data_IF_003930640901
#
_entry.id   IF_003930640901
#
_cell.length_a   1.000
_cell.length_b   1.000
_cell.length_c   1.000
_cell.angle_alpha   90.00
_cell.angle_beta   90.00
_cell.angle_gamma   90.00
#
_symmetry.space_group_name_H-M   'P 1'
#
loop_
_entity.id
_entity.type
_entity.pdbx_description
1 polymer ?
#
# COMPACT_ATOMS: atom_id res chain seq x y z
N UNK A 1 -28.92 40.39 -18.44
CA UNK A 1 -28.47 39.54 -19.30
C UNK A 1 -28.76 39.03 -20.61
N UNK A 2 -29.68 39.46 -21.38
CA UNK A 2 -30.10 39.51 -22.70
C UNK A 2 -29.79 41.07 -23.13
N UNK A 3 -29.60 42.33 -22.58
CA UNK A 3 -29.56 43.04 -22.83
C UNK A 3 -27.74 43.61 -23.10
N UNK A 4 -27.61 42.78 -22.17
CA UNK A 4 -26.15 42.68 -21.91
C UNK A 4 -25.05 41.93 -23.13
N UNK A 5 -25.72 41.10 -23.34
CA UNK A 5 -25.28 40.14 -24.57
C UNK A 5 -24.75 40.82 -26.04
N UNK A 6 -26.26 41.61 -25.86
CA UNK A 6 -26.66 41.94 -27.14
C UNK A 6 -25.81 43.39 -27.16
N UNK A 7 -25.28 44.31 -25.82
CA UNK A 7 -24.71 45.25 -26.27
C UNK A 7 -22.77 44.85 -26.31
N UNK A 8 -22.67 43.56 -26.15
CA UNK A 8 -20.81 43.16 -26.29
C UNK A 8 -21.33 41.99 -26.99
N UNK A 9 -21.73 41.84 -27.98
CA UNK A 9 -21.98 40.91 -29.59
C UNK A 9 -21.09 41.03 -30.24
N UNK A 10 -20.64 42.11 -30.40
CA UNK A 10 -19.68 42.88 -31.40
C UNK A 10 -18.37 42.17 -30.88
N UNK A 11 -17.87 41.97 -29.65
CA UNK A 11 -17.18 41.21 -29.33
C UNK A 11 -16.70 39.96 -29.51
N UNK A 12 -17.28 39.29 -30.28
CA UNK A 12 -17.49 38.06 -30.14
C UNK A 12 -17.68 37.64 -31.92
N UNK A 13 -17.11 37.22 -32.22
CA UNK A 13 -17.06 36.19 -33.34
C UNK A 13 -15.62 37.18 -34.37
N UNK A 14 -15.80 37.26 -35.76
CA UNK A 14 -15.15 37.76 -36.79
C UNK A 14 -14.31 38.86 -36.32
N UNK A 15 -15.02 39.49 -35.44
CA UNK A 15 -14.54 41.20 -35.04
C UNK A 15 -13.35 41.00 -34.02
N UNK A 16 -13.49 39.62 -33.09
CA UNK A 16 -12.48 39.68 -32.31
C UNK A 16 -11.05 39.98 -32.52
N UNK A 17 -10.35 39.81 -33.18
CA UNK A 17 -9.16 40.43 -33.35
C UNK A 17 -8.71 41.76 -33.80
N UNK A 18 -10.06 42.43 -34.54
CA UNK A 18 -9.76 43.77 -34.35
C UNK A 18 -10.05 44.62 -33.31
N UNK A 19 -11.20 44.20 -32.67
CA UNK A 19 -11.14 44.57 -31.16
C UNK A 19 -10.65 44.33 -29.98
N UNK A 20 -9.22 42.92 -30.05
CA UNK A 20 -8.39 43.39 -29.55
C UNK A 20 -7.02 43.82 -29.95
N UNK A 21 -6.78 44.21 -31.19
CA UNK A 21 -5.73 45.09 -31.86
C UNK A 21 -6.27 46.89 -31.64
N UNK A 22 -7.45 47.04 -31.46
CA UNK A 22 -8.18 48.33 -30.78
C UNK A 22 -7.75 48.23 -29.50
N UNK A 23 -7.93 47.66 -28.40
CA UNK A 23 -7.38 47.34 -26.98
C UNK A 23 -6.08 47.42 -27.10
N UNK A 24 -5.25 46.86 -27.66
CA UNK A 24 -3.34 47.05 -27.88
C UNK A 24 -3.30 48.20 -28.08
N UNK A 25 -3.86 49.21 -29.11
CA UNK A 25 -3.66 50.24 -29.14
C UNK A 25 -4.10 51.44 -28.03
N UNK A 26 -5.60 51.16 -27.52
CA UNK A 26 -5.86 52.07 -26.24
C UNK A 26 -4.88 51.68 -24.75
N UNK A 27 -4.37 50.65 -24.75
CA UNK A 27 -3.57 49.82 -23.49
C UNK A 27 -1.78 50.73 -23.81
N UNK A 28 -1.21 50.83 -25.03
CA UNK A 28 -0.04 51.99 -25.53
C UNK A 28 -0.20 53.61 -25.37
N UNK A 29 -1.52 53.66 -26.09
CA UNK A 29 -1.84 55.35 -26.47
C UNK A 29 -3.28 55.41 -26.10
N UNK A 30 -4.24 56.02 -24.80
CA UNK A 30 -5.61 56.25 -25.28
C UNK A 30 -6.19 57.30 -26.21
N UNK A 31 -5.43 58.17 -26.75
CA UNK A 31 -5.85 59.55 -27.37
C UNK A 31 -5.28 58.79 -28.69
N UNK A 32 -4.38 57.19 -29.33
CA UNK A 32 -4.70 57.07 -30.76
C UNK A 32 -5.99 56.42 -31.01
N UNK A 33 -7.08 56.09 -30.21
CA UNK A 33 -8.33 55.72 -30.73
C UNK A 33 -9.81 56.26 -30.80
N UNK A 34 -10.67 55.99 -31.65
CA UNK A 34 -12.14 56.69 -30.97
C UNK A 34 -12.58 56.90 -30.18
N UNK A 35 -13.04 58.00 -29.37
CA UNK A 35 -13.31 58.89 -28.94
C UNK A 35 -14.19 57.51 -27.83
N UNK A 36 -15.60 57.26 -28.85
CA UNK A 36 -16.16 55.68 -28.46
C UNK A 36 -15.20 54.14 -27.63
N UNK A 37 -14.60 54.00 -28.72
CA UNK A 37 -13.76 53.05 -28.08
C UNK A 37 -12.79 53.20 -27.02
N UNK A 38 -12.61 54.28 -27.03
CA UNK A 38 -12.06 55.27 -25.50
C UNK A 38 -13.07 54.82 -24.54
N UNK A 39 -14.06 55.58 -24.57
CA UNK A 39 -14.87 55.64 -23.26
C UNK A 39 -15.49 53.87 -22.81
N UNK A 40 -15.72 52.61 -23.87
CA UNK A 40 -15.78 51.79 -23.82
C UNK A 40 -14.64 50.96 -22.96
N UNK A 41 -13.79 51.12 -23.35
CA UNK A 41 -12.63 51.04 -22.84
C UNK A 41 -12.29 50.67 -21.62
N UNK A 42 -12.03 52.59 -21.41
CA UNK A 42 -12.14 52.93 -19.62
C UNK A 42 -13.33 52.36 -18.64
N UNK A 43 -14.34 52.20 -19.30
CA UNK A 43 -15.49 51.61 -18.81
C UNK A 43 -14.78 50.09 -18.19
N UNK A 44 -14.46 49.14 -19.14
CA UNK A 44 -14.25 47.90 -19.14
C UNK A 44 -12.86 48.13 -17.82
N UNK A 45 -12.19 48.66 -17.97
CA UNK A 45 -10.84 48.74 -16.84
C UNK A 45 -11.54 48.97 -15.63
N UNK A 46 -12.20 49.78 -15.47
CA UNK A 46 -13.52 50.34 -13.69
C UNK A 46 -14.30 49.02 -13.70
N UNK A 47 -14.41 47.87 -14.38
CA UNK A 47 -14.99 47.25 -13.93
C UNK A 47 -14.26 45.23 -12.98
N UNK A 48 -15.04 45.54 -11.80
CA UNK A 48 -14.32 44.46 -10.71
C UNK A 48 -14.42 43.30 -11.67
N UNK A 49 -13.66 42.23 -10.96
CA UNK A 49 -13.12 41.30 -11.53
C UNK A 49 -14.57 40.26 -10.94
N UNK A 50 -15.02 39.50 -11.59
CA UNK A 50 -16.00 38.55 -11.08
C UNK A 50 -15.66 37.23 -9.35
N UNK A 51 -13.76 37.76 -9.97
CA UNK A 51 -13.48 36.72 -8.73
C UNK A 51 -13.10 36.71 -7.60
N UNK A 52 -12.82 38.36 -7.27
CA UNK A 52 -12.67 38.82 -5.84
C UNK A 52 -10.90 39.16 -5.89
N UNK A 53 -10.11 38.67 -6.77
CA UNK A 53 -8.75 39.19 -6.80
C UNK A 53 -8.11 40.92 -7.21
N UNK A 54 -7.54 41.18 -6.44
CA UNK A 54 -7.15 42.33 -6.91
C UNK A 54 -6.69 42.67 -7.94
N UNK A 55 -6.85 43.77 -8.89
CA UNK A 55 -6.78 44.20 -9.69
C UNK A 55 -6.07 44.73 -10.21
N UNK A 56 -4.90 44.27 -10.89
CA UNK A 56 -3.83 44.79 -11.94
C UNK A 56 -4.14 45.33 -13.15
N UNK A 57 -4.10 46.86 -13.13
CA UNK A 57 -4.44 47.47 -14.44
C UNK A 57 -3.89 46.35 -15.99
N UNK A 58 -4.48 46.10 -17.11
CA UNK A 58 -3.86 45.39 -17.98
C UNK A 58 -2.98 46.39 -18.63
N UNK A 59 -1.84 45.74 -19.44
CA UNK A 59 -0.41 45.99 -19.77
C UNK A 59 -0.74 45.63 -21.41
N UNK A 60 -0.02 46.61 -21.94
CA UNK A 60 0.32 46.08 -23.81
C UNK A 60 0.71 44.84 -23.66
N UNK A 61 0.62 43.64 -25.08
CA UNK A 61 0.67 42.71 -24.90
C UNK A 61 1.94 42.70 -25.88
N UNK A 62 2.15 44.35 -26.87
CA UNK A 62 3.14 43.91 -27.90
C UNK A 62 4.50 44.05 -27.32
N UNK A 63 4.80 44.90 -26.02
CA UNK A 63 5.69 45.22 -25.71
C UNK A 63 6.60 43.59 -24.98
N UNK A 64 5.45 42.99 -24.99
CA UNK A 64 5.71 40.91 -23.89
C UNK A 64 6.40 40.47 -25.30
N UNK A 65 5.30 40.71 -26.21
CA UNK A 65 5.90 39.83 -27.35
C UNK A 65 6.64 39.94 -27.90
N UNK A 66 7.16 41.28 -28.09
CA UNK A 66 8.91 41.54 -29.18
C UNK A 66 9.56 40.96 -27.67
N UNK A 67 9.68 41.32 -26.63
CA UNK A 67 10.67 40.49 -25.77
C UNK A 67 10.84 39.18 -25.79
N UNK A 68 10.15 38.67 -26.20
CA UNK A 68 9.72 37.11 -26.49
C UNK A 68 10.39 36.74 -27.60
N UNK A 69 10.08 37.53 -28.58
CA UNK A 69 10.76 37.22 -30.05
C UNK A 69 12.04 37.48 -29.80
N UNK A 70 12.29 38.51 -28.91
CA UNK A 70 13.90 38.60 -29.28
C UNK A 70 14.77 37.95 -28.69
N UNK A 71 13.98 37.49 -27.34
CA UNK A 71 14.24 36.06 -26.59
C UNK A 71 14.26 34.80 -27.63
N UNK A 72 13.62 34.56 -28.50
CA UNK A 72 13.63 33.57 -29.46
C UNK A 72 14.34 33.74 -30.23
N UNK A 73 15.14 34.80 -30.74
CA UNK A 73 16.21 35.18 -31.48
C UNK A 73 17.41 35.42 -31.08
N UNK A 74 17.49 35.31 -29.62
CA UNK A 74 18.88 34.96 -28.58
C UNK A 74 19.14 33.37 -29.46
N UNK A 75 20.35 33.52 -29.40
CA UNK A 75 21.04 32.08 -30.07
C UNK A 75 20.67 31.51 -28.35
N UNK A 76 19.85 30.18 -28.05
CA UNK A 76 19.71 29.34 -26.74
C UNK A 76 21.07 29.24 -26.31
N UNK A 77 21.35 29.86 -25.01
CA UNK A 77 22.53 29.96 -24.52
C UNK A 77 23.61 29.00 -24.52
N UNK A 78 24.78 29.38 -24.67
CA UNK A 78 25.55 28.51 -25.00
C UNK A 78 25.45 27.54 -23.93
N UNK A 79 25.39 26.51 -24.73
CA UNK A 79 25.22 25.22 -23.64
C UNK A 79 27.03 25.04 -23.46
N UNK A 80 26.95 24.99 -21.87
CA UNK A 80 28.55 25.06 -21.54
C UNK A 80 28.71 23.23 -21.88
N UNK A 81 30.26 23.31 -22.76
CA UNK A 81 30.45 22.52 -23.59
C UNK A 81 30.43 20.91 -22.47
N UNK A 82 29.48 20.27 -22.26
CA UNK A 82 29.23 19.24 -21.27
C UNK A 82 30.32 17.88 -22.03
N UNK A 83 31.30 17.85 -21.02
CA UNK A 83 32.45 17.12 -21.66
C UNK A 83 31.70 15.33 -21.66
N UNK A 84 32.20 14.97 -22.78
CA UNK A 84 32.12 13.47 -22.85
C UNK A 84 32.31 12.82 -21.61
N UNK A 85 32.91 12.82 -20.39
CA UNK A 85 32.81 12.41 -19.69
C UNK A 85 31.82 12.62 -18.27
N UNK A 86 31.42 13.64 -18.26
CA UNK A 86 30.32 14.69 -17.90
C UNK A 86 29.42 14.03 -18.48
N UNK A 87 29.03 13.75 -19.59
CA UNK A 87 27.85 12.92 -19.95
C UNK A 87 28.02 11.42 -19.78
N UNK A 88 28.69 10.94 -19.74
CA UNK A 88 29.01 9.61 -19.23
C UNK A 88 28.51 9.09 -17.86
N UNK A 89 28.98 10.39 -17.00
CA UNK A 89 28.80 9.86 -15.30
C UNK A 89 27.21 10.06 -15.73
N UNK A 90 26.56 11.28 -15.84
CA UNK A 90 25.43 11.53 -16.09
C UNK A 90 24.69 10.70 -16.16
N UNK A 91 24.65 9.28 -17.51
CA UNK A 91 24.20 8.39 -17.97
C UNK A 91 24.46 7.40 -16.84
N UNK A 92 25.76 7.04 -16.31
CA UNK A 92 25.84 6.21 -15.33
C UNK A 92 24.91 6.32 -14.58
N UNK A 93 24.76 7.59 -13.78
CA UNK A 93 23.93 7.81 -12.68
C UNK A 93 22.40 7.66 -12.83
N UNK A 94 21.87 7.85 -14.19
CA UNK A 94 20.43 7.69 -14.57
C UNK A 94 20.35 6.30 -14.62
N UNK A 95 21.32 5.17 -14.76
CA UNK A 95 21.45 3.83 -14.87
C UNK A 95 21.34 3.12 -13.29
N UNK A 96 22.00 3.96 -12.37
CA UNK A 96 21.72 3.35 -11.16
C UNK A 96 20.36 4.46 -10.35
N UNK A 97 19.91 5.13 -10.94
CA UNK A 97 19.05 5.58 -10.74
C UNK A 97 17.67 4.31 -10.71
N UNK A 98 18.18 3.85 -12.05
CA UNK A 98 16.93 2.71 -12.68
C UNK A 98 17.21 1.57 -12.05
N UNK A 99 18.14 0.85 -11.25
CA UNK A 99 18.50 -0.38 -10.88
C UNK A 99 17.86 0.39 -9.62
N UNK A 100 17.91 1.17 -8.86
CA UNK A 100 16.83 1.21 -7.44
C UNK A 100 15.90 1.32 -7.49
N UNK A 101 15.20 1.79 -9.06
CA UNK A 101 13.82 2.09 -8.97
C UNK A 101 13.07 0.32 -9.22
N UNK A 102 13.96 -0.59 -9.97
CA UNK A 102 13.82 -2.04 -10.51
C UNK A 102 14.14 -2.92 -9.10
N UNK A 103 14.87 -2.92 -8.54
CA UNK A 103 14.86 -3.26 -7.23
C UNK A 103 13.37 -3.16 -6.25
N UNK A 104 13.40 -1.79 -5.88
CA UNK A 104 12.06 -1.38 -5.43
C UNK A 104 10.49 -2.18 -6.08
N UNK A 105 10.51 -2.41 -7.31
CA UNK A 105 9.46 -2.78 -8.01
C UNK A 105 9.44 -4.30 -8.35
N UNK A 106 10.88 -5.12 -8.64
CA UNK A 106 10.86 -6.48 -8.84
C UNK A 106 11.60 -7.23 -7.94
N UNK A 107 11.94 -6.70 -6.80
CA UNK A 107 13.01 -7.08 -6.05
C UNK A 107 12.12 -8.31 -5.60
N UNK A 108 11.24 -8.38 -5.11
CA UNK A 108 10.05 -9.73 -4.31
C UNK A 108 10.10 -10.73 -5.43
N UNK A 109 10.40 -10.72 -6.40
CA UNK A 109 10.07 -11.75 -7.35
C UNK A 109 11.14 -12.84 -7.00
N UNK A 110 12.28 -12.10 -6.93
CA UNK A 110 13.69 -12.61 -6.65
C UNK A 110 14.18 -12.45 -5.08
N UNK A 111 13.49 -12.41 -4.26
CA UNK A 111 13.37 -13.35 -2.90
C UNK A 111 13.07 -14.13 -2.62
N UNK A 112 13.84 -15.00 -2.04
CA UNK A 112 13.65 -16.61 -1.18
C UNK A 112 12.50 -16.46 -0.80
N UNK A 113 11.42 -16.64 -1.22
CA UNK A 113 10.36 -17.48 -0.90
C UNK A 113 9.60 -18.41 -0.84
N UNK A 114 10.36 -19.05 -1.75
CA UNK A 114 10.05 -20.81 -1.04
C UNK A 114 11.20 -21.47 -0.46
N UNK A 115 10.59 -21.78 0.93
CA UNK A 115 11.16 -22.77 2.04
C UNK A 115 11.34 -24.06 1.32
N UNK A 116 10.82 -24.61 0.46
CA UNK A 116 11.01 -26.45 0.19
C UNK A 116 12.00 -26.27 -1.06
N UNK A 117 12.04 -25.05 -1.67
CA UNK A 117 13.08 -25.20 -2.77
C UNK A 117 12.69 -25.69 -3.92
N UNK A 118 11.02 -25.99 -4.27
CA UNK A 118 10.34 -26.53 -5.50
C UNK A 118 10.67 -25.82 -6.71
N UNK A 119 10.72 -24.66 -6.77
CA UNK A 119 11.04 -23.75 -7.91
C UNK A 119 12.27 -23.04 -8.12
N UNK A 120 12.93 -22.67 -9.02
CA UNK A 120 14.21 -22.07 -9.44
C UNK A 120 13.66 -20.97 -9.43
N UNK A 121 14.90 -19.59 -8.53
CA UNK A 121 14.74 -18.55 -8.89
C UNK A 121 14.39 -18.18 -10.21
N UNK A 122 13.22 -16.69 -10.83
CA UNK A 122 13.74 -16.38 -11.98
C UNK A 122 14.89 -15.54 -12.37
N UNK A 123 15.29 -15.63 -13.05
CA UNK A 123 16.32 -14.56 -13.95
C UNK A 123 15.60 -13.37 -14.10
N UNK A 124 16.03 -12.29 -13.48
CA UNK A 124 15.30 -10.71 -13.94
C UNK A 124 16.56 -10.09 -14.47
N UNK A 125 16.56 -10.09 -15.58
CA UNK A 125 17.79 -9.06 -16.18
C UNK A 125 17.70 -7.36 -15.55
N UNK A 126 16.66 -7.12 -15.11
CA UNK A 126 16.62 -5.34 -14.57
C UNK A 126 17.20 -5.42 -13.45
N UNK A 127 17.38 -6.45 -12.60
CA UNK A 127 18.36 -6.46 -11.05
C UNK A 127 19.72 -6.46 -11.17
N UNK A 128 20.17 -6.68 -12.73
CA UNK A 128 21.73 -6.77 -12.93
C UNK A 128 22.50 -5.74 -13.51
N UNK A 129 23.38 -5.13 -12.79
CA UNK A 129 23.30 -3.89 -13.38
C UNK A 129 24.25 -3.96 -15.16
N UNK A 130 24.69 -4.66 -15.56
CA UNK A 130 25.12 -5.13 -17.08
C UNK A 130 23.64 -4.60 -18.19
N UNK A 131 22.26 -4.82 -17.69
CA UNK A 131 20.91 -3.98 -18.18
C UNK A 131 20.97 -2.97 -18.42
N UNK A 132 21.72 -2.19 -17.50
CA UNK A 132 22.00 -1.13 -17.47
C UNK A 132 23.31 0.09 -18.42
N UNK A 133 24.20 -1.13 -18.84
CA UNK A 133 25.89 -1.11 -19.75
C UNK A 133 26.86 -0.52 -18.11
N UNK A 134 26.17 -0.80 -17.12
CA UNK A 134 27.49 -1.15 -15.83
C UNK A 134 27.93 -2.10 -16.18
N UNK A 135 29.29 -1.92 -15.74
CA UNK A 135 30.58 -3.04 -16.05
C UNK A 135 31.06 -3.12 -14.27
N UNK A 136 31.64 -4.51 -14.57
CA UNK A 136 32.67 -4.53 -13.28
C UNK A 136 33.40 -3.55 -12.88
N UNK A 137 34.10 -2.84 -13.57
CA UNK A 137 34.75 -1.60 -13.78
C UNK A 137 34.16 -0.10 -12.79
N UNK A 138 32.75 -0.73 -13.31
CA UNK A 138 32.12 0.61 -11.89
C UNK A 138 31.49 0.24 -10.86
N UNK A 139 32.06 -0.69 -10.75
CA UNK A 139 31.40 -1.61 -9.00
C UNK A 139 31.70 -0.75 -8.22
N UNK A 140 33.17 -0.16 -8.28
CA UNK A 140 33.72 0.50 -6.93
C UNK A 140 33.56 2.14 -7.01
N UNK A 141 32.57 2.53 -8.00
CA UNK A 141 32.76 4.10 -8.50
C UNK A 141 31.36 4.84 -7.66
N UNK A 142 31.89 5.46 -7.15
CA UNK A 142 30.74 6.37 -6.01
C UNK A 142 29.39 6.82 -6.74
N UNK A 143 28.74 6.64 -6.33
CA UNK A 143 27.64 7.11 -7.53
C UNK A 143 26.39 8.09 -5.91
N UNK A 144 24.93 8.73 -6.64
CA UNK A 144 24.05 9.42 -5.51
C UNK A 144 23.49 8.22 -4.94
N UNK A 145 23.21 8.35 -3.97
CA UNK A 145 22.47 7.33 -3.42
C UNK A 145 20.95 8.29 -2.15
N UNK A 146 20.95 9.37 -2.84
CA UNK A 146 20.25 10.49 -2.16
C UNK A 146 19.03 10.36 -2.34
N UNK A 147 18.09 9.42 -2.86
CA UNK A 147 16.83 8.82 -2.91
C UNK A 147 16.58 7.86 -2.50
N UNK A 148 17.39 7.26 -1.61
CA UNK A 148 17.68 5.98 -0.85
C UNK A 148 17.35 6.31 1.10
N UNK A 149 17.23 5.79 1.56
CA UNK A 149 17.22 5.95 3.00
C UNK A 149 18.22 5.09 3.65
N UNK A 150 19.54 4.24 3.17
CA UNK A 150 20.74 3.55 3.80
C UNK A 150 21.48 4.32 4.52
N UNK A 151 20.80 5.87 5.14
CA UNK A 151 21.71 6.62 5.94
C UNK A 151 23.16 7.45 5.26
N UNK A 152 23.70 7.14 3.71
CA UNK A 152 24.02 8.05 3.41
C UNK A 152 23.74 8.47 1.71
N UNK A 153 24.50 9.93 1.28
CA UNK A 153 23.75 10.08 0.22
C UNK A 153 24.76 9.82 -1.30
N UNK A 154 25.71 9.12 -0.83
CA UNK A 154 26.81 8.86 -1.83
C UNK A 154 27.22 7.15 -1.56
N UNK A 155 26.93 6.45 -2.32
CA UNK A 155 27.57 4.91 -2.15
C UNK A 155 28.49 4.20 -3.29
N UNK A 156 29.26 3.48 -3.19
CA UNK A 156 29.75 2.70 -4.36
C UNK A 156 28.63 1.97 -4.98
N UNK A 157 28.59 1.56 -5.98
CA UNK A 157 27.61 0.84 -6.84
C UNK A 157 27.75 -0.71 -6.12
N UNK A 158 28.18 -1.14 -5.69
CA UNK A 158 29.36 -2.37 -4.89
C UNK A 158 28.39 -2.25 -3.79
N UNK A 159 28.41 -1.31 -2.88
CA UNK A 159 27.44 -1.40 -1.51
C UNK A 159 26.01 -1.07 -1.70
N UNK A 160 25.78 -0.17 -2.78
CA UNK A 160 24.16 0.20 -2.84
C UNK A 160 23.62 -1.31 -3.60
N UNK A 161 23.87 -1.69 -4.24
CA UNK A 161 23.48 -3.38 -5.11
C UNK A 161 23.28 -4.21 -3.68
N UNK A 162 24.53 -4.50 -3.00
CA UNK A 162 24.09 -5.32 -1.89
C UNK A 162 23.24 -4.92 -1.02
N UNK A 163 23.55 -3.76 -0.63
CA UNK A 163 22.41 -2.90 0.34
C UNK A 163 19.88 -3.45 -0.38
N UNK A 164 20.31 -2.81 -1.88
CA UNK A 164 19.11 -3.81 -1.89
C UNK A 164 18.34 -5.00 -2.43
N UNK A 165 19.88 -5.38 -2.56
CA UNK A 165 19.60 -7.01 -2.56
C UNK A 165 19.13 -7.44 -0.84
N UNK A 166 19.77 -6.93 -0.54
CA UNK A 166 19.46 -7.15 1.12
C UNK A 166 18.12 -6.81 1.58
N UNK A 167 17.79 -5.97 1.49
CA UNK A 167 16.47 -5.16 1.66
C UNK A 167 15.21 -6.14 0.83
N UNK A 168 15.53 -6.32 -0.26
CA UNK A 168 14.53 -6.07 -1.44
C UNK A 168 14.48 -8.27 -1.95
N UNK A 169 15.69 -8.64 -1.60
CA UNK A 169 15.83 -10.17 -2.17
C UNK A 169 15.97 -10.92 -0.97
N UNK A 170 15.49 -10.85 0.20
CA UNK A 170 15.94 -11.52 1.27
C UNK A 170 14.66 -12.33 1.14
N UNK A 171 14.82 -12.97 2.56
CA UNK A 171 13.74 -14.13 3.12
C UNK A 171 12.24 -13.33 3.11
N UNK A 172 12.14 -11.91 2.77
CA UNK A 172 11.13 -11.28 2.74
C UNK A 172 10.66 -10.72 1.41
N UNK A 173 9.80 -10.62 0.80
CA UNK A 173 9.26 -10.14 -0.62
C UNK A 173 7.91 -9.01 0.23
N UNK A 174 8.59 -7.89 -0.96
CA UNK A 174 7.87 -6.68 -0.22
C UNK A 174 7.49 -5.88 -1.47
N UNK A 175 6.16 -5.93 -2.00
CA UNK A 175 5.47 -5.38 -2.76
C UNK A 175 4.82 -3.82 -2.69
N UNK A 176 5.58 -2.88 -2.81
CA UNK A 176 4.56 -1.40 -2.13
C UNK A 176 4.09 -0.28 -3.73
N UNK A 177 5.17 -0.66 -4.84
CA UNK A 177 5.78 0.02 -5.41
C UNK A 177 4.13 0.47 -6.51
N UNK A 178 3.07 -0.40 -6.55
CA UNK A 178 1.95 -0.02 -7.00
C UNK A 178 0.75 0.72 -6.33
N UNK A 179 1.52 0.86 -4.75
CA UNK A 179 0.64 2.46 -4.43
C UNK A 179 0.72 3.24 -5.05
N UNK A 180 -0.81 4.22 -5.33
CA UNK A 180 -0.52 5.28 -5.96
C UNK A 180 -0.16 6.81 -5.05
N UNK A 181 -0.19 6.48 -3.44
CA UNK A 181 0.14 7.70 -2.94
C UNK A 181 1.89 7.89 -2.52
N UNK A 182 2.25 8.94 -3.44
CA UNK A 182 4.02 8.99 -3.21
C UNK A 182 3.93 8.80 -1.51
N UNK A 183 3.14 9.63 -0.39
CA UNK A 183 3.30 9.96 0.68
C UNK A 183 3.42 8.08 1.13
N UNK A 184 2.37 7.24 0.97
CA UNK A 184 2.59 5.89 1.71
C UNK A 184 4.01 5.02 1.09
N UNK A 185 3.95 5.24 0.00
CA UNK A 185 5.42 4.95 -1.17
C UNK A 185 6.56 5.39 0.00
N UNK A 186 6.80 6.58 0.08
CA UNK A 186 7.40 6.82 1.07
C UNK A 186 8.06 5.97 1.73
N UNK A 187 6.58 6.47 2.82
CA UNK A 187 7.29 5.78 4.35
C UNK A 187 7.45 4.08 4.16
N UNK A 188 7.05 3.46 3.30
CA UNK A 188 7.50 2.38 3.47
C UNK A 188 9.23 2.21 2.82
N UNK A 189 9.61 3.07 2.14
CA UNK A 189 11.22 2.96 1.86
C UNK A 189 11.33 3.38 3.04
N UNK A 190 11.25 4.41 3.93
CA UNK A 190 11.85 4.71 4.85
C UNK A 190 11.58 3.94 6.31
N UNK A 191 10.80 2.94 6.16
CA UNK A 191 10.86 1.69 7.18
C UNK A 191 12.04 0.77 6.53
N UNK A 192 11.94 0.34 5.36
CA UNK A 192 12.57 -0.61 4.93
C UNK A 192 13.86 -0.79 4.68
N UNK A 193 14.69 0.63 4.03
CA UNK A 193 15.75 0.64 3.69
C UNK A 193 17.21 1.21 4.83
N UNK A 194 16.59 2.06 5.93
CA UNK A 194 17.51 2.16 6.85
C UNK A 194 18.35 0.66 7.75
N UNK A 195 17.47 -0.02 7.88
CA UNK A 195 18.03 -1.32 8.55
C UNK A 195 17.75 -2.50 7.57
N UNK A 196 17.54 -2.17 5.99
CA UNK A 196 17.80 -3.23 4.99
C UNK A 196 16.75 -4.69 5.48
N UNK A 197 15.27 -4.51 5.82
CA UNK A 197 14.29 -5.46 5.69
C UNK A 197 15.25 -5.97 7.08
N UNK A 198 16.02 -6.28 8.12
CA UNK A 198 16.60 -6.68 8.86
C UNK A 198 16.38 -6.14 10.24
N UNK A 199 15.26 -6.78 10.80
CA UNK A 199 14.03 -6.62 12.11
C UNK A 199 15.22 -6.30 13.24
N UNK A 200 16.07 -5.74 14.52
CA UNK A 200 16.36 -5.55 15.21
C UNK A 200 15.45 -5.58 15.91
N UNK A 201 15.92 -6.98 16.94
CA UNK A 201 14.72 -7.33 17.73
C UNK A 201 15.84 -7.77 19.26
N UNK A 202 15.70 -6.99 20.60
CA UNK A 202 15.83 -7.18 21.66
C UNK A 202 15.70 -8.89 22.35
N UNK A 203 16.43 -8.96 23.50
CA UNK A 203 16.83 -10.05 24.21
C UNK A 203 14.57 -11.12 24.68
N UNK A 204 14.24 -9.54 24.69
CA UNK A 204 12.71 -9.74 25.72
C UNK A 204 11.65 -10.37 24.40
N UNK A 205 11.95 -9.33 23.39
CA UNK A 205 11.44 -9.81 21.86
C UNK A 205 11.35 -11.08 21.41
N UNK A 206 12.60 -11.16 21.08
CA UNK A 206 13.24 -12.54 20.73
C UNK A 206 12.66 -14.07 22.24
N UNK A 207 12.75 -13.91 23.11
CA UNK A 207 12.19 -14.66 24.33
C UNK A 207 10.18 -15.09 24.07
N UNK A 208 10.27 -13.73 23.84
CA UNK A 208 8.55 -13.94 23.52
C UNK A 208 8.09 -14.54 22.07
N UNK A 209 9.13 -14.22 21.03
CA UNK A 209 8.81 -14.92 19.83
C UNK A 209 8.90 -16.36 19.96
N UNK A 210 9.95 -16.73 20.22
CA UNK A 210 10.50 -18.36 20.96
C UNK A 210 9.28 -18.59 21.60
N UNK A 211 8.51 -18.15 22.58
CA UNK A 211 7.78 -18.46 23.16
C UNK A 211 6.27 -18.90 22.44
N UNK A 212 6.23 -18.21 21.87
CA UNK A 212 4.59 -18.58 20.27
C UNK A 212 5.31 -19.78 19.84
N UNK A 213 6.14 -19.61 19.07
CA UNK A 213 6.38 -20.70 18.92
C UNK A 213 6.64 -22.14 18.96
N UNK A 214 6.70 -22.09 20.34
CA UNK A 214 6.81 -23.35 20.77
C UNK A 214 5.55 -23.66 21.54
N UNK A 215 4.67 -22.35 22.04
CA UNK A 215 3.14 -23.03 22.62
C UNK A 215 2.64 -23.69 21.23
N UNK A 216 3.15 -22.81 20.19
CA UNK A 216 2.35 -22.96 18.74
C UNK A 216 2.36 -24.50 18.25
N UNK A 217 3.66 -24.83 18.11
CA UNK A 217 4.06 -25.90 17.48
C UNK A 217 4.21 -27.48 18.91
N UNK A 218 3.58 -26.71 20.20
CA UNK A 218 3.40 -27.90 21.63
C UNK A 218 1.85 -28.41 21.20
N UNK A 219 1.40 -27.24 20.85
CA UNK A 219 -0.25 -27.76 20.64
C UNK A 219 -0.45 -28.57 19.67
N UNK A 220 0.37 -28.37 18.26
CA UNK A 220 0.07 -29.19 17.11
C UNK A 220 0.20 -30.89 17.45
N UNK A 221 1.83 -30.89 18.30
CA UNK A 221 2.23 -32.26 18.40
C UNK A 221 1.53 -32.98 19.40
N UNK A 222 1.04 -32.02 20.58
CA UNK A 222 0.29 -32.86 21.18
C UNK A 222 -1.57 -33.29 20.75
N UNK A 223 -1.87 -32.18 20.22
CA UNK A 223 -2.98 -32.74 19.51
C UNK A 223 -2.75 -34.11 18.64
N UNK A 224 -1.59 -33.75 17.57
CA UNK A 224 -1.33 -35.29 17.06
C UNK A 224 -0.68 -36.74 17.55
N UNK A 225 -0.62 -36.19 18.50
CA UNK A 225 0.19 -37.87 19.29
C UNK A 225 -1.39 -37.88 20.27
N UNK A 226 -2.40 -37.29 20.79
CA UNK A 226 -3.45 -37.45 21.58
C UNK A 226 -4.59 -38.10 20.94
N UNK A 227 -4.49 -37.20 19.94
CA UNK A 227 -5.98 -37.55 18.64
C UNK A 227 -5.68 -38.11 17.34
N UNK A 228 -5.12 -39.29 17.10
CA UNK A 228 -4.47 -39.59 16.04
C UNK A 228 -5.76 -40.25 15.06
N UNK A 229 -5.45 -39.57 13.50
CA UNK A 229 -6.65 -39.82 12.84
C UNK A 229 -8.02 -38.85 13.22
N UNK A 230 -7.93 -37.88 14.09
CA UNK A 230 -8.87 -37.12 14.08
C UNK A 230 -8.71 -35.81 13.15
N UNK A 231 -9.78 -35.35 12.27
CA UNK A 231 -9.52 -34.09 11.31
C UNK A 231 -8.79 -32.86 12.35
N UNK A 232 -8.06 -31.67 12.05
CA UNK A 232 -7.43 -30.94 13.17
C UNK A 232 -6.93 -29.72 12.22
N UNK A 233 -7.19 -29.75 10.13
CA UNK A 233 -6.19 -28.99 9.89
C UNK A 233 -5.27 -28.34 10.50
N UNK A 234 -3.93 -28.91 10.62
CA UNK A 234 -2.78 -28.61 11.81
C UNK A 234 -2.14 -27.60 10.77
N UNK A 235 -1.36 -26.10 11.88
CA UNK A 235 -0.25 -25.54 11.25
C UNK A 235 0.79 -25.61 11.37
N UNK A 236 1.29 -27.03 11.32
CA UNK A 236 2.90 -27.71 11.43
C UNK A 236 2.89 -26.86 10.51
N UNK A 237 4.44 -26.10 9.92
CA UNK A 237 5.45 -25.62 9.15
C UNK A 237 4.93 -23.87 9.04
N UNK A 238 3.67 -23.96 10.02
CA UNK A 238 2.64 -22.23 9.55
C UNK A 238 3.20 -21.69 10.87
N UNK A 239 4.07 -21.88 11.96
CA UNK A 239 3.72 -21.27 13.25
C UNK A 239 4.33 -20.35 13.47
N UNK A 240 4.71 -19.68 12.78
CA UNK A 240 5.43 -17.88 12.67
C UNK A 240 3.94 -17.04 12.08
N UNK A 241 2.87 -18.12 11.96
CA UNK A 241 1.47 -17.29 11.72
C UNK A 241 1.35 -16.75 13.15
N UNK A 242 1.25 -17.28 14.03
CA UNK A 242 0.54 -17.20 15.58
C UNK A 242 1.46 -16.24 16.42
N UNK A 243 2.93 -16.03 16.18
CA UNK A 243 3.99 -14.60 15.78
C UNK A 243 3.15 -13.68 15.40
N UNK A 244 3.07 -13.99 14.22
CA UNK A 244 2.78 -12.71 13.39
C UNK A 244 0.89 -12.27 13.32
N UNK A 245 0.12 -13.08 13.99
CA UNK A 245 -0.98 -12.51 14.29
C UNK A 245 -1.15 -11.93 15.97
N UNK A 246 0.08 -12.40 16.53
CA UNK A 246 -0.01 -11.74 18.31
C UNK A 246 0.77 -10.22 17.82
N UNK A 247 1.63 -10.18 16.50
CA UNK A 247 2.29 -8.89 16.90
C UNK A 247 1.15 -7.49 15.99
N UNK A 248 0.01 -8.61 15.27
CA UNK A 248 -0.46 -7.62 14.78
C UNK A 248 -1.78 -7.33 15.60
N UNK A 249 -1.97 -7.63 16.75
CA UNK A 249 -2.61 -7.48 17.86
C UNK A 249 -2.22 -6.77 18.85
N UNK A 250 -0.81 -7.02 19.04
CA UNK A 250 -0.25 -5.86 19.93
C UNK A 250 -0.17 -4.19 19.15
N UNK A 251 0.37 -4.58 17.77
CA UNK A 251 0.73 -2.85 16.96
C UNK A 251 -0.37 -2.17 16.97
N UNK A 252 -1.94 -3.45 16.88
CA UNK A 252 -3.00 -2.47 16.60
C UNK A 252 -3.40 -1.86 17.92
N UNK A 253 -3.30 -2.35 19.04
CA UNK A 253 -3.67 -1.93 20.43
C UNK A 253 -3.26 -0.62 20.57
N UNK A 254 -1.52 -0.80 20.31
CA UNK A 254 -1.00 0.87 20.25
C UNK A 254 -1.44 1.86 19.42
N UNK A 255 -2.00 1.36 18.35
CA UNK A 255 -2.57 2.60 17.29
C UNK A 255 -3.75 2.81 17.95
N UNK A 256 -4.43 2.29 19.07
CA UNK A 256 -5.75 2.70 19.02
C UNK A 256 -7.19 1.55 18.90
N UNK A 257 -6.49 0.77 18.14
CA UNK A 257 -7.56 -0.64 17.56
C UNK A 257 -8.30 -1.21 18.92
N UNK A 258 -9.67 -0.58 18.95
CA UNK A 258 -10.55 -1.42 20.42
C UNK A 258 -10.54 -3.14 20.40
N UNK A 259 -11.29 -3.12 19.02
CA UNK A 259 -11.46 -4.43 18.64
C UNK A 259 -10.78 -5.00 17.45
N UNK A 260 -10.81 -6.39 17.48
CA UNK A 260 -10.47 -6.99 15.70
C UNK A 260 -11.62 -8.07 15.94
N UNK A 261 -11.81 -8.18 14.08
CA UNK A 261 -13.10 -9.41 13.89
C UNK A 261 -12.06 -10.38 13.14
N UNK A 262 -12.11 -11.22 13.09
CA UNK A 262 -11.01 -12.11 12.69
C UNK A 262 -12.26 -13.14 11.72
N UNK A 263 -12.03 -13.55 10.42
CA UNK A 263 -12.47 -13.88 9.76
C UNK A 263 -11.00 -15.03 9.54
N UNK A 264 -11.57 -16.62 9.47
CA UNK A 264 -10.55 -17.19 9.12
C UNK A 264 -11.14 -18.74 8.50
N UNK A 265 -9.96 -19.34 7.59
CA UNK A 265 -10.09 -20.89 7.15
C UNK A 265 -9.96 -21.78 8.43
N UNK A 266 -9.88 -23.20 7.92
CA UNK A 266 -9.51 -24.34 8.91
C UNK A 266 -8.00 -23.84 9.51
N UNK A 267 -7.39 -24.07 8.60
CA UNK A 267 -5.93 -24.15 9.02
C UNK A 267 -5.43 -23.59 10.14
N UNK A 268 -5.21 -24.02 11.16
CA UNK A 268 -4.31 -23.27 12.60
C UNK A 268 -5.26 -22.91 13.13
N UNK A 269 -6.74 -22.92 13.00
CA UNK A 269 -7.59 -22.14 13.69
C UNK A 269 -7.90 -22.66 15.28
N UNK A 270 -7.74 -24.26 15.35
CA UNK A 270 -7.83 -24.61 16.95
C UNK A 270 -6.51 -23.51 17.56
N UNK A 271 -5.36 -24.10 16.33
CA UNK A 271 -3.98 -23.22 17.42
C UNK A 271 -4.12 -21.55 17.76
N UNK A 272 -5.27 -20.84 16.59
CA UNK A 272 -5.47 -19.33 17.30
C UNK A 272 -6.54 -19.19 18.08
N UNK A 273 -7.48 -20.41 18.06
CA UNK A 273 -8.15 -19.98 19.39
C UNK A 273 -7.49 -20.08 20.79
N UNK A 274 -6.76 -21.38 20.67
CA UNK A 274 -5.87 -21.29 21.93
C UNK A 274 -5.01 -19.84 22.56
N UNK A 275 -3.54 -20.06 21.11
CA UNK A 275 -2.46 -19.58 21.91
C UNK A 275 -2.82 -17.76 21.38
N UNK A 276 -4.01 -17.02 20.45
CA UNK A 276 -4.21 -15.99 20.28
C UNK A 276 -5.42 -15.34 20.94
N UNK A 277 -7.05 -16.15 21.15
CA UNK A 277 -8.03 -16.02 21.54
C UNK A 277 -8.21 -16.49 22.91
N UNK A 278 -6.91 -17.33 23.75
CA UNK A 278 -6.89 -17.80 24.70
C UNK A 278 -7.70 -18.68 25.52
N UNK A 279 -8.79 -19.38 24.59
CA UNK A 279 -9.65 -20.71 24.36
C UNK A 279 -8.98 -21.63 25.50
N UNK A 280 -9.20 -22.43 26.30
CA UNK A 280 -9.21 -23.08 27.93
C UNK A 280 -8.59 -24.12 26.62
N UNK A 281 -7.20 -24.61 26.37
CA UNK A 281 -7.22 -25.64 25.97
C UNK A 281 -7.82 -27.29 26.34
N UNK A 282 -8.02 -27.29 28.10
CA UNK A 282 -8.82 -28.24 28.57
C UNK A 282 -10.57 -28.04 27.64
N UNK A 283 -11.04 -27.29 27.76
CA UNK A 283 -11.91 -26.84 27.04
C UNK A 283 -12.08 -27.49 25.55
N UNK A 284 -11.07 -27.45 24.39
CA UNK A 284 -10.91 -28.04 23.48
C UNK A 284 -10.71 -29.39 24.03
N UNK A 285 -9.93 -29.76 24.18
CA UNK A 285 -9.66 -31.46 24.58
C UNK A 285 -10.94 -31.67 24.79
N UNK A 286 -11.95 -31.07 25.47
CA UNK A 286 -12.99 -32.06 25.73
C UNK A 286 -13.92 -31.95 24.42
N UNK A 287 -13.87 -31.09 23.53
CA UNK A 287 -14.43 -31.32 22.71
C UNK A 287 -13.99 -32.41 21.85
N UNK A 288 -13.05 -32.65 21.12
CA UNK A 288 -12.02 -33.83 21.32
C UNK A 288 -12.42 -35.16 22.02
N UNK A 289 -12.86 -35.03 23.00
CA UNK A 289 -13.17 -36.11 23.90
C UNK A 289 -14.69 -36.51 23.46
N UNK A 290 -15.44 -35.34 23.04
CA UNK A 290 -17.21 -35.72 23.13
C UNK A 290 -17.99 -35.40 23.85
N UNK A 291 -17.24 -35.16 25.50
CA UNK A 291 -17.45 -34.59 26.32
C UNK A 291 -17.69 -32.85 26.55
N UNK A 292 -17.81 -32.54 25.71
CA UNK A 292 -18.30 -30.85 25.50
C UNK A 292 -20.05 -30.92 24.95
N UNK A 293 -20.43 -30.96 26.28
CA UNK A 293 -21.83 -30.82 25.74
C UNK A 293 -22.34 -29.50 26.00
N UNK A 294 -22.44 -28.42 24.76
CA UNK A 294 -23.18 -26.70 24.53
C UNK A 294 -24.21 -27.08 25.01
N UNK A 295 -25.01 -26.57 26.00
CA UNK A 295 -26.38 -26.83 26.29
C UNK A 295 -27.25 -25.65 25.40
N UNK A 296 -26.18 -24.74 24.68
CA UNK A 296 -27.38 -23.69 23.90
C UNK A 296 -26.88 -23.81 21.97
N UNK A 297 -26.40 -25.11 21.92
CA UNK A 297 -26.05 -25.35 20.73
C UNK A 297 -26.67 -26.22 20.24
N UNK A 298 -27.13 -26.33 18.42
CA UNK A 298 -27.65 -27.52 18.04
C UNK A 298 -26.65 -28.52 18.13
N UNK A 299 -26.97 -29.90 18.52
CA UNK A 299 -25.91 -31.06 18.29
C UNK A 299 -25.60 -31.40 16.83
N UNK A 300 -24.30 -30.92 16.72
CA UNK A 300 -23.98 -31.46 15.17
C UNK A 300 -22.76 -30.40 14.18
N UNK A 301 -22.29 -29.49 14.72
CA UNK A 301 -21.23 -28.06 14.20
C UNK A 301 -20.28 -28.85 14.81
N UNK A 302 -18.67 -29.00 13.79
CA UNK A 302 -17.73 -29.25 14.28
C UNK A 302 -16.66 -28.52 14.89
N UNK A 303 -15.88 -29.13 15.50
CA UNK A 303 -15.07 -28.00 16.53
C UNK A 303 -14.35 -26.83 15.82
N UNK A 304 -13.91 -27.28 14.43
CA UNK A 304 -13.28 -26.35 13.58
C UNK A 304 -14.00 -24.91 12.80
N UNK A 305 -15.47 -25.02 13.16
CA UNK A 305 -15.80 -24.29 12.90
C UNK A 305 -16.67 -22.82 14.21
N UNK A 306 -16.36 -23.61 15.00
CA UNK A 306 -16.82 -22.30 16.81
C UNK A 306 -16.32 -21.12 16.27
N UNK A 307 -16.98 -20.08 16.48
CA UNK A 307 -16.58 -18.94 16.77
C UNK A 307 -16.07 -19.10 17.98
N UNK A 308 -15.40 -17.34 18.30
CA UNK A 308 -14.94 -17.77 20.15
C UNK A 308 -14.45 -15.69 20.08
N UNK A 309 -15.02 -15.10 21.34
CA UNK A 309 -14.55 -13.55 21.59
C UNK A 309 -13.65 -14.03 22.53
N UNK A 310 -13.09 -12.73 23.05
CA UNK A 310 -12.12 -12.68 24.32
C UNK A 310 -11.67 -11.09 24.53
N UNK A 311 -11.21 -11.00 25.81
CA UNK A 311 -10.60 -9.17 25.85
C UNK A 311 -8.86 -9.85 26.14
N UNK A 312 -7.84 -9.53 25.97
CA UNK A 312 -6.64 -9.82 25.50
C UNK A 312 -6.14 -8.80 25.88
N UNK A 313 -5.10 -8.92 27.06
CA UNK A 313 -4.63 -7.79 27.54
C UNK A 313 -2.98 -7.68 26.74
N UNK A 314 -3.01 -6.51 25.93
CA UNK A 314 -1.49 -6.31 25.51
C UNK A 314 -0.94 -5.23 25.86
N UNK A 315 0.64 -4.77 26.07
CA UNK A 315 1.42 -3.89 26.94
C UNK A 315 0.23 -2.29 26.56
N UNK A 316 -0.21 -2.06 25.47
CA UNK A 316 -1.46 -0.84 25.16
C UNK A 316 -3.00 -0.74 25.98
N UNK A 317 -2.88 -1.91 26.46
CA UNK A 317 -4.42 -2.28 27.13
C UNK A 317 -5.31 -3.61 26.27
N UNK A 318 -6.35 -3.58 26.93
CA UNK A 318 -7.07 -4.76 26.92
C UNK A 318 -7.73 -4.29 25.35
N UNK A 319 -7.89 -5.39 24.43
CA UNK A 319 -8.52 -5.63 23.21
C UNK A 319 -9.47 -6.81 22.74
N UNK A 320 -10.22 -6.24 22.32
CA UNK A 320 -11.53 -7.30 22.06
C UNK A 320 -11.28 -8.14 20.74
N UNK A 321 -11.42 -9.23 21.16
CA UNK A 321 -10.75 -10.22 19.92
C UNK A 321 -12.26 -10.94 19.44
N UNK A 322 -12.60 -11.11 18.08
CA UNK A 322 -13.93 -11.98 18.06
C UNK A 322 -13.55 -13.07 16.41
N UNK A 323 -13.65 -13.53 16.70
CA UNK A 323 -13.40 -15.00 15.65
C UNK A 323 -14.72 -15.03 15.56
N UNK A 324 -14.64 -14.86 14.11
CA UNK A 324 -16.30 -15.43 13.12
C UNK A 324 -16.87 -16.62 13.42
N UNK A 325 -17.86 -17.26 13.19
CA UNK A 325 -18.09 -18.72 13.12
C UNK A 325 -17.49 -18.90 11.39
N UNK A 326 -17.19 -20.24 11.06
CA UNK A 326 -16.99 -20.00 9.79
C UNK A 326 -17.88 -21.80 9.13
N UNK A 327 -18.09 -21.68 8.56
CA UNK A 327 -18.79 -23.44 7.77
C UNK A 327 -17.28 -23.74 6.63
N UNK A 328 -18.13 -24.96 6.22
CA UNK A 328 -17.11 -25.46 5.08
C UNK A 328 -16.88 -25.16 4.06
N UNK A 329 -17.74 -24.33 3.74
CA UNK A 329 -17.45 -22.95 2.44
C UNK A 329 -16.65 -22.24 2.31
N UNK A 330 -15.13 -22.20 1.93
CA UNK A 330 -14.22 -21.66 2.14
C UNK A 330 -14.35 -20.18 1.53
N UNK A 331 -14.11 -19.11 2.26
CA UNK A 331 -13.47 -17.62 2.14
C UNK A 331 -15.45 -16.84 1.80
N UNK A 332 -16.37 -18.00 2.32
CA UNK A 332 -17.54 -17.02 2.60
C UNK A 332 -18.18 -16.35 3.95
N UNK A 333 -16.86 -16.55 4.50
CA UNK A 333 -16.77 -15.47 5.84
C UNK A 333 -16.32 -14.04 5.92
N UNK A 334 -15.78 -13.86 4.82
CA UNK A 334 -15.23 -12.80 4.31
C UNK A 334 -16.18 -11.78 4.24
N UNK A 335 -17.17 -11.40 3.53
CA UNK A 335 -18.12 -10.50 3.51
C UNK A 335 -19.05 -10.47 5.24
N UNK A 336 -19.02 -11.59 5.46
CA UNK A 336 -19.48 -11.36 7.06
C UNK A 336 -18.50 -10.18 8.21
N UNK A 337 -17.13 -11.01 7.53
CA UNK A 337 -16.66 -10.31 8.76
C UNK A 337 -16.61 -8.08 8.46
N UNK A 338 -16.27 -8.47 6.85
CA UNK A 338 -16.30 -6.82 6.99
C UNK A 338 -17.34 -6.15 6.83
N UNK A 339 -18.48 -6.73 7.10
CA UNK A 339 -19.81 -6.60 7.03
C UNK A 339 -20.13 -5.88 8.92
N UNK A 340 -19.44 -7.09 9.65
CA UNK A 340 -19.47 -6.93 11.13
C UNK A 340 -18.87 -5.73 11.69
N UNK A 341 -17.47 -5.88 11.14
CA UNK A 341 -16.62 -4.56 11.16
C UNK A 341 -17.62 -3.59 11.00
N UNK A 342 -18.07 -3.14 9.97
CA UNK A 342 -19.12 -1.84 9.51
C UNK A 342 -19.79 -1.44 10.64
N UNK A 343 -20.40 -2.48 11.00
CA UNK A 343 -21.50 -2.47 11.91
C UNK A 343 -20.86 -2.32 13.52
N UNK A 344 -19.97 -2.14 13.42
CA UNK A 344 -19.35 -2.23 15.14
C UNK A 344 -18.62 -0.58 14.74
N UNK A 345 -17.92 -0.62 13.72
CA UNK A 345 -17.95 1.14 13.17
C UNK A 345 -18.80 1.91 13.62
N UNK A 346 -19.85 1.75 12.73
CA UNK A 346 -21.07 2.45 13.08
C UNK A 346 -21.77 2.86 14.23
N UNK A 347 -21.97 1.88 15.25
CA UNK A 347 -22.01 1.75 16.36
C UNK A 347 -21.30 2.72 17.58
N UNK A 348 -20.30 2.52 17.21
CA UNK A 348 -18.82 3.83 17.80
C UNK A 348 -18.93 4.58 17.80
N UNK A 349 -19.66 5.12 15.91
CA UNK A 349 -19.37 6.42 15.89
C UNK A 349 -17.78 6.93 15.31
N UNK A 350 -17.49 5.72 14.36
CA UNK A 350 -15.68 5.55 13.96
C UNK A 350 -16.38 5.92 12.67
N UNK A 351 -16.50 6.50 12.08
CA UNK A 351 -16.90 7.28 10.36
C UNK A 351 -15.52 6.89 9.68
N UNK A 352 -14.28 6.89 10.09
CA UNK A 352 -12.76 6.44 9.90
C UNK A 352 -11.60 5.12 10.12
N UNK A 353 -12.88 4.01 10.98
CA UNK A 353 -12.45 2.97 11.03
C UNK A 353 -11.17 2.66 11.56
N UNK A 354 -11.40 3.76 12.68
CA UNK A 354 -9.43 3.10 13.23
C UNK A 354 -9.62 2.80 14.58
N UNK A 355 -10.77 2.44 14.95
CA UNK A 355 -11.06 1.67 16.48
C UNK A 355 -11.71 0.25 16.11
N UNK A 356 -11.95 -0.39 14.91
CA UNK A 356 -12.33 -1.34 14.44
C UNK A 356 -11.89 -2.15 13.62
N UNK A 357 -10.96 -3.27 13.36
CA UNK A 357 -9.98 -4.01 12.05
C UNK A 357 -10.46 -5.10 11.88
N UNK A 358 -10.79 -5.03 10.19
CA UNK A 358 -10.77 -6.80 9.89
C UNK A 358 -9.43 -7.39 9.51
N UNK A 359 -9.66 -8.89 9.91
CA UNK A 359 -8.24 -9.27 9.73
C UNK A 359 -8.91 -10.61 9.21
N UNK A 360 -8.52 -11.27 7.63
CA UNK A 360 -8.97 -12.48 7.24
C UNK A 360 -7.64 -13.39 7.23
N UNK A 361 -7.87 -14.78 7.39
CA UNK A 361 -6.72 -15.48 7.36
C UNK A 361 -7.35 -16.78 6.04
N UNK A 362 -6.93 -16.91 4.68
CA UNK A 362 -6.80 -17.54 3.89
C UNK A 362 -6.21 -18.64 3.89
N UNK A 363 -6.41 -19.67 3.10
CA UNK A 363 -5.43 -20.03 2.30
C UNK A 363 -5.42 -19.94 1.02
N UNK A 364 -4.21 -20.55 0.18
CA UNK A 364 -3.93 -19.90 -0.98
C UNK A 364 -4.25 -20.28 -2.49
N UNK A 365 -4.69 -21.07 -2.10
CA UNK A 365 -5.97 -21.81 -3.54
C UNK A 365 -7.17 -21.78 -3.46
N UNK A 366 -7.46 -21.19 -1.92
CA UNK A 366 -8.91 -20.46 -1.68
C UNK A 366 -9.02 -19.28 -1.83
N UNK A 367 -7.87 -18.15 -1.41
CA UNK A 367 -7.85 -17.25 -1.75
C UNK A 367 -7.81 -16.60 -3.69
N UNK A 368 -6.96 -17.80 -4.13
CA UNK A 368 -6.73 -17.05 -5.58
C UNK A 368 -8.13 -17.46 -6.11
N UNK A 369 -8.52 -18.61 -6.27
CA UNK A 369 -9.82 -19.39 -6.85
C UNK A 369 -10.78 -19.01 -6.71
N UNK A 370 -11.24 -18.88 -5.21
CA UNK A 370 -13.05 -18.30 -4.72
C UNK A 370 -13.31 -16.94 -5.43
N UNK A 371 -14.47 -16.74 -6.28
CA UNK A 371 -14.61 -15.47 -6.50
C UNK A 371 -15.36 -14.48 -5.79
N UNK A 372 -15.44 -15.07 -4.17
CA UNK A 372 -16.58 -14.04 -2.90
C UNK A 372 -15.58 -12.90 -2.40
N UNK A 373 -13.49 -13.84 -2.76
CA UNK A 373 -12.99 -13.11 -2.51
C UNK A 373 -12.62 -11.85 -2.96
N UNK A 374 -12.92 -11.52 -4.75
CA UNK A 374 -12.71 -10.51 -5.32
C UNK A 374 -14.36 -9.69 -5.06
N UNK A 375 -15.36 -10.06 -4.64
CA UNK A 375 -16.86 -9.57 -4.64
C UNK A 375 -16.38 -8.61 -2.83
N UNK A 376 -15.26 -9.15 -1.98
CA UNK A 376 -15.25 -8.98 -0.88
C UNK A 376 -14.52 -7.74 -0.97
N UNK A 377 -13.48 -7.97 -1.72
CA UNK A 377 -12.55 -6.80 -2.17
C UNK A 377 -13.00 -5.34 -2.47
N UNK A 378 -14.22 -6.05 -3.43
CA UNK A 378 -15.00 -4.72 -4.20
C UNK A 378 -15.35 -3.62 -2.91
N UNK A 379 -16.38 -4.58 -1.96
CA UNK A 379 -17.24 -4.10 -0.72
C UNK A 379 -16.42 -3.00 -0.34
N UNK A 380 -15.16 -3.16 0.24
CA UNK A 380 -13.91 -1.47 1.05
C UNK A 380 -13.79 -0.55 0.43
N UNK A 381 -14.33 -0.13 -0.94
CA UNK A 381 -14.08 0.90 -1.86
C UNK A 381 -15.27 1.33 -2.37
N UNK A 382 -16.77 0.84 -1.64
CA UNK A 382 -18.03 1.08 -2.77
C UNK A 382 -19.01 1.91 -1.85
N UNK A 383 -19.10 3.28 -2.80
CA UNK A 383 -20.08 4.20 -2.23
C UNK A 383 -21.32 4.37 -1.29
N UNK A 384 -21.86 3.44 -1.07
CA UNK A 384 -23.08 3.33 -0.98
C UNK A 384 -22.99 2.39 0.57
N UNK A 385 -21.91 1.66 0.66
CA UNK A 385 -21.86 0.62 1.74
C UNK A 385 -20.48 -0.19 1.46
N UNK A 386 -19.25 1.07 1.57
CA UNK A 386 -18.26 0.89 1.77
C UNK A 386 -17.62 0.07 3.12
N UNK A 387 -16.66 -0.70 3.16
CA UNK A 387 -16.31 -1.44 4.38
C UNK A 387 -15.27 -1.37 4.71
N UNK A 388 -14.46 0.06 4.12
CA UNK A 388 -13.23 0.03 4.18
C UNK A 388 -11.98 -1.02 4.34
N UNK A 389 -10.91 -0.81 4.44
CA UNK A 389 -9.47 -1.78 4.16
C UNK A 389 -9.61 -3.25 5.60
N UNK A 390 -9.45 -3.85 4.86
CA UNK A 390 -9.13 -5.69 5.74
C UNK A 390 -8.04 -5.54 5.79
N UNK A 391 -7.27 -6.19 7.12
CA UNK A 391 -5.77 -6.99 6.67
C UNK A 391 -6.45 -8.55 6.25
N UNK A 392 -5.43 -9.05 5.31
CA UNK A 392 -5.15 -10.20 4.30
C UNK A 392 -3.92 -11.23 5.09
N UNK A 393 -4.39 -12.43 5.76
CA UNK A 393 -3.14 -13.12 6.10
C UNK A 393 -3.44 -14.46 5.24
N UNK A 394 -2.23 -14.78 4.31
CA UNK A 394 -2.40 -16.07 3.50
C UNK A 394 -1.27 -17.15 4.11
N UNK A 395 -2.05 -17.92 4.92
CA UNK A 395 -1.40 -19.19 5.22
C UNK A 395 -1.27 -20.10 3.67
N UNK A 396 0.32 -19.80 2.90
CA UNK A 396 0.46 -20.60 1.92
C UNK A 396 1.10 -22.27 2.09
N UNK A 397 0.46 -22.97 1.76
CA UNK A 397 1.41 -24.41 1.76
C UNK A 397 1.52 -24.65 0.17
N UNK A 398 1.54 -23.90 -0.56
CA UNK A 398 1.78 -24.19 -2.11
C UNK A 398 0.94 -25.48 -2.75
N UNK A 399 -0.21 -25.86 -2.43
CA UNK A 399 -1.13 -26.80 -2.69
C UNK A 399 -2.40 -26.60 -2.71
N UNK A 400 -2.93 -26.55 -3.65
CA UNK A 400 -4.67 -26.25 -3.86
C UNK A 400 -5.25 -27.87 -3.65
N UNK A 401 -6.49 -28.16 -3.05
CA UNK A 401 -7.21 -29.11 -2.48
C UNK A 401 -7.69 -29.61 -4.13
N UNK A 402 -7.39 -31.09 -4.60
CA UNK A 402 -8.05 -31.77 -5.94
C UNK A 402 -6.94 -31.13 -6.59
N UNK A 403 -5.89 -30.97 -6.58
CA UNK A 403 -4.57 -29.88 -7.45
C UNK A 403 -3.37 -31.38 -7.29
N UNK A 404 -2.97 -32.51 -8.08
CA UNK A 404 -1.91 -33.20 -7.92
C UNK A 404 -0.81 -32.62 -8.33
N UNK A 405 -0.29 -31.29 -9.15
CA UNK A 405 0.78 -30.37 -9.54
C UNK A 405 1.03 -28.92 -8.64
N UNK A 406 2.10 -28.88 -8.44
CA UNK A 406 2.28 -27.70 -7.97
C UNK A 406 2.79 -26.57 -9.14
N UNK A 407 1.93 -26.07 -9.35
CA UNK A 407 2.14 -25.34 -11.13
C UNK A 407 2.28 -23.98 -10.23
#
# INVERSE_FOLDING_TARGET
MIKELIQTSYLFGSNAPYVEDLYEQYLEDPASIDEKWRQFFDRLQQTPASDGRVETPDVPHAPIIEAFAQRAMQPRGVSCPVSEGDLEIARKQVAVQSIIGAYRFLGARWANLDPLHRRERPKIPELEPSFYGLSDADMDTVFSAANTYFGADKMTLRDLIAALRQTYCGDLGIEFMYISDPVIKRWWQQKLEPNRSVPSYDNAAKKRILQRLTAAEGLERYLHTKYVGQKRFSLEGGESFIVSIDEVVEAGAEQGIEEMVIGMAHRGRLNVLVNTLGKSPSELFAEFEGKYKSKDLPAGDVKYHNGFSSDVVTAAGPIHLALAFNPSHLEIVDPVVVGSVRARQDRRDDPKGRRVMGVMVHGDAAFAGQGVVMETLNLADTRGYGTGGTMHIVINNQIGFTTSDPR
#
